data_IF_001977129707
#
_entry.id   IF_001977129707
#
_cell.length_a   1.000
_cell.length_b   1.000
_cell.length_c   1.000
_cell.angle_alpha   90.00
_cell.angle_beta   90.00
_cell.angle_gamma   90.00
#
_symmetry.space_group_name_H-M   'P 1'
#
loop_
_entity.id
_entity.type
_entity.pdbx_description
1 polymer ?
#
# COMPACT_ATOMS: atom_id res chain seq x y z
N UNK A 1 -5.19 -26.78 -9.15
CA UNK A 1 -5.38 -26.47 -7.52
C UNK A 1 -5.48 -24.96 -7.16
N UNK A 2 -6.41 -24.43 -6.72
CA UNK A 2 -6.66 -22.82 -6.61
C UNK A 2 -5.86 -22.68 -5.30
N UNK A 3 -4.90 -21.89 -5.54
CA UNK A 3 -4.29 -21.04 -4.22
C UNK A 3 -4.87 -19.95 -3.54
N UNK A 4 -6.12 -19.45 -4.45
CA UNK A 4 -6.80 -18.68 -4.08
C UNK A 4 -7.58 -19.41 -2.62
N UNK A 5 -8.38 -19.97 -2.95
CA UNK A 5 -9.30 -20.59 -1.78
C UNK A 5 -8.82 -21.20 -0.40
N UNK A 6 -7.57 -21.63 -0.36
CA UNK A 6 -6.99 -21.90 1.35
C UNK A 6 -6.60 -20.66 1.55
N UNK A 7 -6.19 -19.60 0.95
CA UNK A 7 -6.08 -18.76 1.15
C UNK A 7 -6.97 -17.36 2.06
N UNK A 8 -7.76 -17.28 1.30
CA UNK A 8 -9.36 -16.97 1.70
C UNK A 8 -9.86 -17.67 3.02
N UNK A 9 -9.84 -18.65 3.33
CA UNK A 9 -10.33 -18.99 4.78
C UNK A 9 -9.69 -18.87 5.91
N UNK A 10 -8.73 -18.71 5.78
CA UNK A 10 -7.47 -18.41 6.88
C UNK A 10 -7.68 -17.28 7.04
N UNK A 11 -8.04 -16.53 6.03
CA UNK A 11 -8.01 -14.76 5.75
C UNK A 11 -9.59 -14.41 6.89
N UNK A 12 -10.36 -14.96 6.32
CA UNK A 12 -12.05 -14.39 7.26
C UNK A 12 -11.61 -15.02 8.55
N UNK A 13 -10.96 -15.95 8.97
CA UNK A 13 -11.26 -16.59 10.38
C UNK A 13 -10.10 -15.46 11.23
N UNK A 14 -9.25 -14.41 10.31
CA UNK A 14 -8.13 -14.15 11.37
C UNK A 14 -9.10 -12.11 11.22
N UNK A 15 -9.70 -12.56 10.37
CA UNK A 15 -10.56 -11.08 10.30
C UNK A 15 -11.86 -10.91 11.29
N UNK A 16 -12.37 -12.69 11.43
CA UNK A 16 -13.63 -12.69 12.14
C UNK A 16 -12.75 -12.37 13.97
N UNK A 17 -11.48 -12.86 14.25
CA UNK A 17 -11.07 -13.05 15.25
C UNK A 17 -10.58 -11.35 15.95
N UNK A 18 -9.83 -10.44 14.36
CA UNK A 18 -9.73 -8.68 15.00
C UNK A 18 -11.22 -8.40 15.18
N UNK A 19 -12.53 -8.42 14.29
CA UNK A 19 -13.87 -7.92 14.58
C UNK A 19 -14.33 -8.62 16.00
N UNK A 20 -14.21 -9.82 16.18
CA UNK A 20 -14.49 -10.12 17.69
C UNK A 20 -13.98 -9.41 18.48
N UNK A 21 -12.56 -9.57 18.85
CA UNK A 21 -11.74 -8.22 19.75
C UNK A 21 -12.33 -6.78 19.36
N UNK A 22 -13.05 -6.37 18.18
CA UNK A 22 -13.18 -4.91 18.27
C UNK A 22 -14.60 -4.91 18.75
N UNK A 23 -15.19 -5.91 18.65
CA UNK A 23 -16.72 -5.93 19.61
C UNK A 23 -17.05 -6.23 20.79
N UNK A 24 -15.94 -7.10 21.23
CA UNK A 24 -15.78 -7.41 22.49
C UNK A 24 -15.54 -6.07 23.27
N UNK A 25 -14.64 -4.97 22.47
CA UNK A 25 -13.92 -4.17 23.32
C UNK A 25 -15.78 -2.97 23.27
N UNK A 26 -16.58 -3.17 22.15
CA UNK A 26 -17.37 -2.12 22.02
C UNK A 26 -18.46 -2.55 22.85
N UNK A 27 -19.17 -3.95 23.10
CA UNK A 27 -20.15 -4.57 23.89
C UNK A 27 -20.30 -4.25 25.02
N UNK A 28 -19.34 -3.71 26.06
CA UNK A 28 -19.16 -3.77 27.37
C UNK A 28 -19.22 -2.59 27.93
N UNK A 29 -21.00 -2.94 28.52
CA UNK A 29 -21.60 -1.80 28.93
C UNK A 29 -21.50 -0.50 30.14
N UNK A 30 -20.72 0.57 29.79
CA UNK A 30 -20.74 1.87 30.29
C UNK A 30 -20.51 1.57 31.90
N UNK A 31 -19.02 2.21 31.55
CA UNK A 31 -18.30 2.94 32.93
C UNK A 31 -17.09 2.85 32.97
N UNK A 32 -16.14 1.07 32.61
CA UNK A 32 -14.96 1.18 33.16
C UNK A 32 -14.04 0.76 31.36
N UNK A 33 -15.23 -0.04 30.98
CA UNK A 33 -14.71 -0.66 29.30
C UNK A 33 -14.59 0.23 28.39
N UNK A 34 -15.11 1.22 27.73
CA UNK A 34 -15.02 2.25 26.58
C UNK A 34 -13.51 2.81 27.00
N UNK A 35 -12.56 2.88 28.19
CA UNK A 35 -11.93 3.73 28.01
C UNK A 35 -10.22 2.15 27.97
N UNK A 36 -10.46 1.12 28.79
CA UNK A 36 -9.99 0.22 27.73
C UNK A 36 -9.74 -0.25 26.25
N UNK A 37 -10.83 0.22 25.63
CA UNK A 37 -11.07 -0.02 24.34
C UNK A 37 -10.50 0.93 23.66
N UNK A 38 -10.66 2.48 24.17
CA UNK A 38 -9.45 3.62 23.49
C UNK A 38 -7.87 3.07 23.83
N UNK A 39 -7.69 2.50 25.13
CA UNK A 39 -6.37 2.38 25.44
C UNK A 39 -5.71 1.38 24.50
N UNK A 40 -6.10 0.68 24.11
CA UNK A 40 -5.50 -0.46 23.22
C UNK A 40 -6.02 0.19 21.74
N UNK A 41 -6.91 0.52 21.62
CA UNK A 41 -6.95 1.60 20.07
C UNK A 41 -5.74 2.50 19.80
N UNK A 42 -5.80 3.44 21.12
CA UNK A 42 -4.43 4.21 21.61
C UNK A 42 -3.12 3.71 21.16
N UNK A 43 -3.04 2.76 21.36
CA UNK A 43 -2.17 1.42 21.19
C UNK A 43 -1.57 0.79 19.81
N UNK A 44 -2.46 0.56 18.56
CA UNK A 44 -2.73 -0.26 17.83
C UNK A 44 -1.63 0.73 16.88
N UNK A 45 -0.43 1.06 16.91
CA UNK A 45 0.53 1.62 16.02
C UNK A 45 0.67 0.37 14.65
N UNK A 46 0.07 -0.46 14.70
CA UNK A 46 0.40 -1.38 13.12
C UNK A 46 -1.01 -2.30 13.14
N UNK A 47 -1.47 -2.10 11.83
CA UNK A 47 -2.15 -3.01 11.45
C UNK A 47 -1.87 -3.89 10.07
N UNK A 48 -1.80 -4.87 10.43
CA UNK A 48 -1.40 -5.86 9.12
C UNK A 48 -2.51 -6.91 8.26
N UNK A 49 -2.73 -7.35 7.03
CA UNK A 49 -3.52 -8.05 6.55
C UNK A 49 -5.15 -7.65 6.57
N UNK A 50 -5.63 -5.99 6.28
CA UNK A 50 -6.45 -5.66 6.34
C UNK A 50 -7.31 -5.97 5.13
N UNK A 51 -7.93 -7.36 4.92
CA UNK A 51 -8.59 -7.35 3.68
C UNK A 51 -10.22 -6.50 3.23
N UNK A 52 -10.35 -5.36 2.30
CA UNK A 52 -11.28 -4.61 2.31
C UNK A 52 -12.01 -5.02 1.96
N UNK A 53 -12.12 -6.37 0.86
CA UNK A 53 -13.14 -7.02 -0.21
C UNK A 53 -14.09 -7.73 0.59
N UNK A 54 -13.75 -8.39 1.90
CA UNK A 54 -14.76 -9.63 2.71
C UNK A 54 -15.68 -8.68 3.41
N UNK A 55 -15.65 -7.81 4.35
CA UNK A 55 -16.22 -6.78 4.46
C UNK A 55 -15.83 -5.31 4.91
N UNK A 56 -16.43 -4.56 3.22
CA UNK A 56 -15.92 -3.33 2.70
C UNK A 56 -16.66 -1.92 3.69
N UNK A 57 -17.80 -2.43 4.99
CA UNK A 57 -18.26 -1.36 5.70
C UNK A 57 -17.50 -1.18 6.78
N UNK A 58 -17.53 -2.86 7.34
CA UNK A 58 -17.00 -3.06 8.61
C UNK A 58 -14.82 -2.75 8.58
N UNK A 59 -14.11 -2.99 7.36
CA UNK A 59 -12.99 -2.74 7.09
C UNK A 59 -12.66 -1.13 7.23
N UNK A 60 -13.57 -0.56 6.67
CA UNK A 60 -13.39 1.04 6.12
C UNK A 60 -13.70 1.60 7.85
N UNK A 61 -14.72 1.44 8.71
CA UNK A 61 -14.89 1.41 9.92
C UNK A 61 -13.55 1.55 11.01
N UNK A 62 -13.23 0.44 10.85
CA UNK A 62 -11.57 0.11 11.15
C UNK A 62 -10.76 1.23 10.89
N UNK A 63 -10.58 1.29 9.82
CA UNK A 63 -9.05 2.74 9.57
C UNK A 63 -9.85 3.50 10.00
N UNK A 64 -10.84 3.93 9.85
CA UNK A 64 -11.45 5.39 10.15
C UNK A 64 -11.09 5.47 11.83
N UNK A 65 -11.60 4.29 12.81
CA UNK A 65 -10.98 4.62 13.96
C UNK A 65 -9.38 4.15 14.77
N UNK A 66 -8.77 4.07 13.51
CA UNK A 66 -7.06 3.54 13.62
C UNK A 66 -6.35 4.57 13.25
N UNK A 67 -7.08 5.41 12.15
CA UNK A 67 -6.36 6.06 11.70
C UNK A 67 -5.31 7.41 12.68
N UNK A 68 -6.50 7.98 13.79
CA UNK A 68 -5.16 9.10 14.83
C UNK A 68 -4.03 8.27 15.27
N UNK A 69 -3.58 6.90 15.12
CA UNK A 69 -2.89 6.04 15.82
C UNK A 69 -1.53 5.02 15.12
N UNK A 70 -2.21 4.77 13.97
CA UNK A 70 -1.61 3.36 13.18
C UNK A 70 -0.02 4.45 12.54
N UNK A 71 0.81 3.69 12.57
CA UNK A 71 2.17 4.25 12.12
C UNK A 71 2.57 3.01 10.64
N UNK A 72 1.94 1.89 10.97
CA UNK A 72 2.39 0.95 9.51
C UNK A 72 0.77 0.37 9.40
N UNK A 73 0.55 -0.01 8.37
CA UNK A 73 -0.49 -0.54 7.45
C UNK A 73 -0.53 -1.15 6.11
N UNK A 74 -1.31 -2.48 6.54
CA UNK A 74 -0.97 -3.32 4.89
C UNK A 74 -2.23 -3.38 5.03
N UNK A 75 -2.73 -3.12 3.74
CA UNK A 75 -4.26 -2.90 3.27
C UNK A 75 -4.54 -3.95 1.71
N UNK A 76 -5.53 -4.91 2.12
CA UNK A 76 -5.19 -5.46 0.84
C UNK A 76 -7.19 -5.38 -0.07
N UNK A 77 -6.86 -5.23 -1.13
CA UNK A 77 -7.94 -5.49 -2.16
C UNK A 77 -8.82 -4.05 -1.72
N UNK A 78 -8.49 -2.88 -1.55
CA UNK A 78 -9.47 -1.50 -0.84
C UNK A 78 -10.10 -0.71 -2.26
N UNK A 79 -11.08 -0.63 -1.93
CA UNK A 79 -11.95 0.24 -2.79
C UNK A 79 -11.51 1.96 -2.51
N UNK A 80 -12.02 2.93 -3.30
CA UNK A 80 -11.63 4.23 -3.18
C UNK A 80 -11.47 4.52 -1.90
N UNK A 81 -12.82 4.63 -1.21
CA UNK A 81 -13.35 4.78 0.57
C UNK A 81 -12.12 4.63 1.61
N UNK A 82 -11.35 3.59 1.04
CA UNK A 82 -10.27 2.53 1.69
C UNK A 82 -9.26 3.55 1.91
N UNK A 83 -9.04 3.37 0.18
CA UNK A 83 -7.75 4.82 -0.26
C UNK A 83 -7.82 5.79 0.69
N UNK A 84 -8.44 6.46 0.57
CA UNK A 84 -9.13 8.03 0.92
C UNK A 84 -8.95 7.78 2.45
N UNK A 85 -9.43 6.94 3.05
CA UNK A 85 -9.34 6.83 4.74
C UNK A 85 -7.77 6.74 5.05
N UNK A 86 -7.46 5.68 4.50
CA UNK A 86 -5.52 5.59 4.29
C UNK A 86 -5.12 6.92 4.03
N UNK A 87 -4.96 7.30 3.55
CA UNK A 87 -4.50 8.47 2.57
C UNK A 87 -4.54 9.99 4.08
N UNK A 88 -5.99 9.80 4.63
CA UNK A 88 -6.14 10.98 5.44
C UNK A 88 -5.71 10.58 6.94
N UNK A 89 -4.74 9.03 6.91
CA UNK A 89 -4.69 9.05 8.36
C UNK A 89 -2.78 10.15 8.23
N UNK A 90 -2.60 10.71 9.28
CA UNK A 90 -2.11 11.61 9.95
C UNK A 90 -0.74 11.12 10.62
N UNK A 91 -0.64 10.17 10.89
CA UNK A 91 1.05 9.57 11.34
C UNK A 91 0.86 8.30 10.51
N UNK A 92 0.65 8.12 9.84
CA UNK A 92 1.14 6.60 8.75
C UNK A 92 2.49 6.95 8.19
N UNK A 93 3.35 5.97 8.35
CA UNK A 93 5.05 6.09 8.04
C UNK A 93 4.74 4.65 7.03
N UNK A 94 4.60 3.98 7.29
CA UNK A 94 4.36 2.51 6.14
C UNK A 94 3.05 2.15 5.64
N UNK A 95 3.43 1.97 4.45
CA UNK A 95 2.03 1.65 3.81
C UNK A 95 2.28 -0.14 2.90
N UNK A 96 1.94 -0.62 2.89
CA UNK A 96 1.51 -1.86 2.08
C UNK A 96 0.46 -1.45 1.21
N UNK A 97 -0.19 -1.52 -0.05
CA UNK A 97 -1.45 -1.53 -0.65
C UNK A 97 -1.30 -2.64 -2.23
N UNK A 98 -2.41 -3.74 -1.97
CA UNK A 98 -2.43 -4.64 -2.93
C UNK A 98 -3.80 -4.45 -3.78
N UNK A 99 -4.00 -4.29 -4.82
CA UNK A 99 -5.13 -3.95 -5.58
C UNK A 99 -5.74 -4.64 -6.33
N UNK A 100 -6.97 -5.52 -6.80
CA UNK A 100 -7.12 -6.04 -7.75
C UNK A 100 -8.73 -5.91 -8.67
N UNK A 101 -8.80 -4.66 -8.19
CA UNK A 101 -10.44 -4.09 -7.99
C UNK A 101 -10.46 -3.41 -9.37
N UNK A 102 -11.04 -3.73 -10.69
CA UNK A 102 -11.39 -3.91 -11.97
C UNK A 102 -11.93 -2.03 -12.03
N UNK A 103 -12.79 -1.81 -10.86
CA UNK A 103 -13.70 -0.62 -10.85
C UNK A 103 -12.89 0.28 -10.01
N UNK A 104 -11.96 0.41 -9.42
CA UNK A 104 -11.08 1.61 -9.20
C UNK A 104 -9.78 1.39 -10.64
N UNK A 105 -10.04 0.34 -11.64
CA UNK A 105 -9.36 1.13 -12.94
C UNK A 105 -9.79 1.57 -14.09
N UNK A 106 -11.15 1.34 -13.68
CA UNK A 106 -11.99 2.01 -14.67
C UNK A 106 -12.46 3.72 -14.21
N UNK A 107 -12.65 3.82 -13.12
CA UNK A 107 -12.68 5.49 -12.20
C UNK A 107 -11.22 5.26 -10.61
N UNK A 108 -9.89 5.42 -11.58
CA UNK A 108 -8.60 5.76 -10.27
C UNK A 108 -9.18 6.69 -9.44
N UNK A 109 -9.14 6.77 -8.09
CA UNK A 109 -8.90 8.21 -7.60
C UNK A 109 -7.83 8.72 -7.29
N UNK A 110 -8.19 10.26 -8.06
CA UNK A 110 -7.09 10.52 -7.61
C UNK A 110 -7.02 11.14 -5.71
N UNK A 111 -5.82 10.58 -5.30
CA UNK A 111 -5.72 11.67 -4.04
C UNK A 111 -5.03 12.91 -4.02
N UNK A 112 -5.33 13.71 -3.06
CA UNK A 112 -5.02 14.99 -3.08
C UNK A 112 -3.68 15.17 -2.66
N UNK A 113 -3.62 16.92 -1.80
CA UNK A 113 -2.91 17.29 -1.59
C UNK A 113 -2.31 16.30 0.45
N UNK A 114 -1.95 16.14 1.11
CA UNK A 114 -1.85 15.34 2.22
C UNK A 114 -2.24 17.01 3.44
N UNK A 115 -3.46 16.47 3.97
CA UNK A 115 -3.38 18.39 4.90
C UNK A 115 -2.16 18.44 5.88
N UNK A 116 -2.46 19.23 6.31
CA UNK A 116 -1.17 20.45 7.01
C UNK A 116 -1.27 19.04 8.37
N UNK A 117 0.31 19.06 8.41
CA UNK A 117 0.20 18.18 9.76
C UNK A 117 0.56 16.65 10.03
N UNK A 118 0.37 16.06 8.79
CA UNK A 118 0.58 14.99 8.23
C UNK A 118 2.20 14.16 7.85
N UNK A 119 2.46 13.71 8.52
CA UNK A 119 4.09 12.85 8.58
C UNK A 119 4.44 12.25 7.53
N UNK A 120 3.42 12.26 6.66
CA UNK A 120 3.40 11.61 5.14
C UNK A 120 4.00 10.54 5.52
N UNK A 121 4.31 9.37 4.25
CA UNK A 121 4.86 8.17 4.05
C UNK A 121 5.94 8.01 3.99
N UNK A 122 7.17 7.16 4.65
CA UNK A 122 8.42 7.43 4.43
C UNK A 122 8.58 5.65 3.69
N UNK A 123 8.01 4.69 3.66
CA UNK A 123 8.26 3.71 3.13
C UNK A 123 6.78 3.07 2.09
N UNK A 124 6.58 2.67 1.23
CA UNK A 124 5.47 2.52 0.31
C UNK A 124 5.92 1.19 -0.19
N UNK A 125 4.73 0.24 -0.08
CA UNK A 125 4.60 -1.30 -1.24
C UNK A 125 3.48 -1.08 -1.57
N UNK A 126 3.37 -0.94 -3.55
CA UNK A 126 2.28 -1.08 -3.97
C UNK A 126 2.31 -2.44 -4.65
N UNK A 127 1.01 -2.98 -4.69
CA UNK A 127 0.92 -3.84 -6.04
C UNK A 127 -0.15 -3.83 -6.74
N UNK A 128 -0.45 -4.07 -7.94
CA UNK A 128 -1.37 -3.76 -8.58
C UNK A 128 -2.70 -2.37 -8.30
N UNK A 129 -1.96 -1.60 -7.77
CA UNK A 129 -2.60 -0.12 -8.04
C UNK A 129 -2.80 0.29 -9.24
N UNK A 130 -3.54 1.26 -9.22
CA UNK A 130 -4.40 1.68 -10.83
C UNK A 130 -2.65 3.15 -10.99
N UNK A 131 -3.10 3.05 -12.25
CA UNK A 131 -1.67 4.18 -12.42
C UNK A 131 -1.65 5.54 -12.12
N UNK A 132 -2.72 6.28 -12.17
CA UNK A 132 -3.18 7.47 -12.03
C UNK A 132 -3.77 7.48 -10.32
N UNK A 133 -4.25 6.93 -9.29
CA UNK A 133 -3.92 6.18 -8.20
C UNK A 133 -2.87 6.77 -7.48
N UNK A 134 -1.53 5.32 -8.05
CA UNK A 134 0.07 5.73 -7.83
C UNK A 134 0.31 6.33 -8.01
N UNK A 135 0.24 7.34 -8.91
CA UNK A 135 1.03 8.40 -9.37
C UNK A 135 0.49 10.28 -8.32
N UNK A 136 -0.67 10.31 -8.23
CA UNK A 136 -1.47 11.01 -7.01
C UNK A 136 -0.93 10.81 -5.82
N UNK A 137 -0.79 9.36 -5.23
CA UNK A 137 -0.11 8.73 -4.09
C UNK A 137 1.27 9.11 -3.93
N UNK A 138 1.91 8.93 -5.04
CA UNK A 138 3.75 9.16 -5.21
C UNK A 138 3.92 10.90 -5.13
N UNK A 139 3.08 11.45 -5.53
CA UNK A 139 3.09 13.50 -5.56
C UNK A 139 2.51 13.57 -4.52
N UNK A 140 1.97 13.51 -3.80
CA UNK A 140 1.82 13.70 -2.17
C UNK A 140 2.54 13.32 -1.39
N UNK A 141 3.11 12.15 -1.62
CA UNK A 141 4.40 11.74 -0.34
C UNK A 141 5.57 12.40 -0.98
N UNK A 142 5.78 12.64 -2.16
CA UNK A 142 6.88 12.93 -2.61
C UNK A 142 8.58 13.94 -2.57
N UNK A 143 7.63 14.52 -1.04
CA UNK A 143 8.67 14.81 -0.24
C UNK A 143 9.33 14.03 1.39
N UNK A 144 8.40 13.32 1.40
CA UNK A 144 8.74 12.31 2.80
C UNK A 144 9.12 10.92 2.59
N UNK A 145 8.61 10.52 1.53
CA UNK A 145 8.77 8.85 1.02
C UNK A 145 10.47 8.68 0.45
N UNK A 146 10.91 7.65 1.47
CA UNK A 146 12.35 7.45 1.62
C UNK A 146 12.48 5.79 0.76
N UNK A 147 11.70 4.86 0.99
CA UNK A 147 11.45 4.11 0.37
C UNK A 147 10.34 3.58 -0.20
N UNK A 148 10.73 2.95 -1.47
CA UNK A 148 9.53 2.60 -2.76
C UNK A 148 9.83 1.64 -3.10
N UNK A 149 8.67 0.47 -2.86
CA UNK A 149 8.80 -0.91 -3.66
C UNK A 149 7.07 -0.74 -4.33
N UNK A 150 7.72 -1.47 -6.06
CA UNK A 150 6.51 -1.30 -6.80
C UNK A 150 6.35 -2.71 -7.44
N UNK A 151 5.62 -3.29 -7.66
CA UNK A 151 4.63 -4.29 -8.56
C UNK A 151 4.82 -4.14 -9.65
N UNK A 152 6.16 -4.08 -10.62
CA UNK A 152 5.39 -4.33 -12.28
C UNK A 152 6.38 -5.14 -12.68
N UNK A 153 5.86 -5.28 -13.86
CA UNK A 153 6.43 -6.21 -15.30
C UNK A 153 7.87 -5.27 -15.97
N UNK A 154 8.00 -5.89 -16.45
CA UNK A 154 9.04 -5.45 -17.08
C UNK A 154 9.53 -5.80 -18.42
N UNK A 155 8.29 -5.89 -19.29
CA UNK A 155 7.87 -5.86 -20.82
C UNK A 155 6.98 -4.70 -21.40
N UNK A 156 7.04 -4.84 -22.51
CA UNK A 156 6.16 -3.49 -23.05
C UNK A 156 4.99 -3.90 -23.89
N UNK A 157 5.09 -5.11 -24.40
CA UNK A 157 3.85 -5.70 -24.62
C UNK A 157 2.28 -5.70 -23.52
N UNK A 158 2.05 -5.67 -22.32
CA UNK A 158 0.99 -5.10 -21.56
C UNK A 158 0.92 -3.91 -20.99
N UNK A 159 -0.35 -4.12 -20.50
CA UNK A 159 -1.06 -2.54 -20.26
C UNK A 159 -0.28 -2.44 -18.49
N UNK A 160 -0.35 -1.37 -17.84
CA UNK A 160 0.48 -1.50 -16.40
C UNK A 160 -0.60 -2.19 -15.76
N UNK A 161 -0.03 -2.77 -14.35
CA UNK A 161 1.26 -2.91 -13.84
C UNK A 161 2.18 -3.97 -15.01
N UNK A 162 1.43 -4.58 -16.06
CA UNK A 162 2.35 -5.86 -16.38
C UNK A 162 3.45 -5.60 -17.44
N UNK A 163 2.90 -4.19 -18.03
CA UNK A 163 3.96 -3.36 -18.28
C UNK A 163 4.09 -1.86 -18.40
N UNK A 164 5.22 -1.78 -18.44
CA UNK A 164 5.79 -0.37 -17.90
C UNK A 164 6.83 0.48 -18.48
N UNK A 165 7.28 0.65 -19.64
CA UNK A 165 8.54 0.68 -20.43
C UNK A 165 8.34 2.45 -20.06
N UNK A 166 7.23 3.22 -20.08
CA UNK A 166 7.07 4.80 -19.16
C UNK A 166 7.69 5.02 -17.97
N UNK A 167 7.88 3.86 -17.45
CA UNK A 167 7.80 3.64 -15.52
C UNK A 167 8.81 5.05 -15.23
N UNK A 168 10.26 5.27 -15.49
CA UNK A 168 11.18 6.20 -15.39
C UNK A 168 10.37 7.79 -15.58
N UNK A 169 9.30 7.94 -16.43
CA UNK A 169 9.01 8.84 -16.50
C UNK A 169 7.90 9.31 -15.86
N UNK A 170 6.91 8.35 -15.32
CA UNK A 170 5.84 8.75 -14.34
C UNK A 170 6.80 8.88 -12.97
N UNK A 171 7.65 8.31 -12.76
CA UNK A 171 8.51 8.48 -11.44
C UNK A 171 9.10 10.04 -11.64
N UNK A 172 9.61 10.35 -12.42
CA UNK A 172 10.35 11.79 -12.19
C UNK A 172 9.13 12.90 -12.10
N UNK A 173 8.00 12.42 -12.38
CA UNK A 173 6.76 13.62 -12.64
C UNK A 173 6.37 13.56 -10.63
N UNK A 174 7.11 12.69 -10.37
CA UNK A 174 6.09 12.65 -8.86
C UNK A 174 7.09 13.19 -7.98
N UNK A 175 7.96 14.10 -8.17
CA UNK A 175 8.72 14.82 -7.14
C UNK A 175 9.64 14.30 -5.80
N UNK A 176 10.07 13.07 -6.41
CA UNK A 176 10.14 11.76 -5.21
C UNK A 176 11.48 12.44 -4.75
N UNK A 177 11.81 13.52 -4.04
CA UNK A 177 13.18 14.28 -3.33
C UNK A 177 13.78 13.38 -2.35
N UNK A 178 12.71 12.58 -1.20
CA UNK A 178 13.10 11.99 0.06
C UNK A 178 13.92 10.57 -0.42
N UNK A 179 13.61 10.22 -1.39
CA UNK A 179 13.58 8.90 -2.02
C UNK A 179 15.16 8.43 -1.93
N UNK A 180 15.46 7.55 -1.00
CA UNK A 180 16.74 6.57 -1.13
C UNK A 180 16.67 5.23 -1.95
N UNK A 181 15.82 4.59 -2.07
CA UNK A 181 15.47 3.26 -2.29
C UNK A 181 14.14 3.05 -3.31
N UNK A 182 14.57 2.31 -4.32
CA UNK A 182 13.56 1.87 -5.26
C UNK A 182 13.74 0.84 -5.20
N UNK A 183 12.63 -0.42 -5.04
CA UNK A 183 13.02 -1.94 -5.19
C UNK A 183 11.68 -2.00 -6.51
N UNK A 184 11.98 -2.66 -7.73
CA UNK A 184 10.88 -3.10 -8.53
C UNK A 184 10.54 -4.66 -8.29
N UNK A 185 9.70 -4.77 -7.58
CA UNK A 185 9.57 -5.95 -7.51
C UNK A 185 8.24 -6.84 -8.57
N UNK A 186 8.76 -7.65 -9.53
CA UNK A 186 8.08 -8.50 -10.52
C UNK A 186 7.30 -9.20 -10.72
N UNK A 187 6.32 -8.46 -11.45
CA UNK A 187 5.17 -8.97 -12.04
C UNK A 187 5.64 -10.33 -13.40
N UNK A 188 5.32 -11.32 -12.77
CA UNK A 188 4.89 -12.36 -14.24
C UNK A 188 6.70 -12.63 -14.49
N UNK A 189 6.81 -13.05 -15.63
CA UNK A 189 7.91 -13.29 -16.51
C UNK A 189 9.73 -12.43 -16.60
N UNK A 190 10.69 -12.64 -15.98
CA UNK A 190 11.41 -12.00 -15.59
C UNK A 190 12.51 -12.17 -16.97
N UNK A 191 12.86 -10.80 -17.53
CA UNK A 191 14.04 -11.28 -18.74
C UNK A 191 14.96 -10.12 -18.30
N UNK A 192 16.39 -10.77 -18.37
CA UNK A 192 17.52 -9.67 -17.33
C UNK A 192 17.58 -8.70 -18.06
N UNK A 193 18.09 -8.76 -19.89
CA UNK A 193 18.26 -7.73 -20.18
C UNK A 193 17.31 -6.49 -20.68
N UNK A 194 15.97 -6.75 -20.70
CA UNK A 194 14.74 -5.92 -20.15
C UNK A 194 14.50 -5.33 -18.73
N UNK A 195 15.19 -6.04 -17.78
CA UNK A 195 15.21 -5.43 -16.59
C UNK A 195 16.28 -4.29 -16.42
N UNK A 196 17.30 -5.08 -16.99
CA UNK A 196 18.50 -3.69 -16.85
C UNK A 196 18.14 -2.88 -17.61
N UNK A 197 17.41 -2.63 -18.58
CA UNK A 197 17.52 -1.61 -19.62
C UNK A 197 16.34 -0.54 -18.94
N UNK A 198 15.53 -1.10 -18.15
CA UNK A 198 14.20 -0.12 -17.11
C UNK A 198 15.26 0.40 -16.14
N UNK A 199 16.13 -0.64 -15.14
CA UNK A 199 16.71 0.17 -14.46
C UNK A 199 17.70 0.99 -14.92
N UNK A 200 17.91 1.07 -15.71
CA UNK A 200 19.11 2.18 -16.37
C UNK A 200 18.33 3.72 -16.59
N UNK A 201 17.18 2.91 -17.24
CA UNK A 201 16.22 4.48 -17.51
C UNK A 201 15.95 5.03 -16.09
N UNK A 202 15.36 4.14 -14.94
CA UNK A 202 14.63 4.32 -13.60
C UNK A 202 15.91 5.81 -13.22
N UNK A 203 16.95 4.94 -13.10
CA UNK A 203 18.37 5.47 -12.44
C UNK A 203 18.75 6.73 -13.20
N UNK A 204 18.65 6.94 -14.28
CA UNK A 204 18.40 8.14 -15.27
C UNK A 204 17.48 9.30 -14.84
N UNK A 205 16.31 8.83 -14.60
CA UNK A 205 14.95 9.75 -13.98
C UNK A 205 15.28 9.92 -12.45
N UNK A 206 15.74 9.59 -11.63
CA UNK A 206 16.06 9.09 -10.24
C UNK A 206 17.47 9.39 -9.90
N UNK A 207 18.36 10.42 -10.27
CA UNK A 207 19.76 10.67 -9.81
C UNK A 207 19.84 10.62 -8.16
N UNK A 208 21.03 9.19 -7.63
CA UNK A 208 20.85 9.25 -6.35
C UNK A 208 20.18 8.39 -5.80
N UNK A 209 19.47 7.31 -6.16
CA UNK A 209 18.29 6.73 -6.16
C UNK A 209 19.10 5.43 -5.99
N UNK A 210 18.76 4.48 -5.13
CA UNK A 210 19.45 2.98 -5.38
C UNK A 210 17.97 2.25 -5.82
N UNK A 211 18.50 1.77 -7.40
CA UNK A 211 17.27 0.95 -7.87
C UNK A 211 17.50 -0.42 -8.07
N UNK A 212 16.59 -1.10 -7.55
CA UNK A 212 16.98 -2.60 -7.04
C UNK A 212 15.91 -3.63 -7.87
N UNK A 213 16.12 -4.54 -8.39
CA UNK A 213 15.04 -5.83 -8.47
C UNK A 213 15.15 -6.59 -7.93
N UNK A 214 14.02 -7.05 -7.12
CA UNK A 214 13.60 -8.20 -6.49
C UNK A 214 14.46 -9.70 -6.76
N UNK A 215 14.24 -9.98 -8.18
CA UNK A 215 14.67 -11.43 -8.53
C UNK A 215 16.25 -10.90 -8.78
N UNK A 216 16.80 -10.07 -9.81
CA UNK A 216 18.22 -10.02 -10.14
C UNK A 216 18.93 -10.02 -8.45
N UNK A 217 18.70 -9.00 -7.78
CA UNK A 217 19.34 -8.63 -6.48
C UNK A 217 18.96 -9.65 -5.12
N UNK A 218 18.26 -10.31 -5.50
CA UNK A 218 17.59 -11.35 -4.41
C UNK A 218 17.16 -10.44 -3.08
N UNK A 219 16.67 -9.13 -3.69
CA UNK A 219 16.37 -8.54 -2.47
C UNK A 219 14.89 -9.34 -1.66
N UNK A 220 14.81 -9.95 -0.83
CA UNK A 220 13.66 -9.97 -0.22
C UNK A 220 12.93 -8.90 0.19
N UNK A 221 11.66 -8.75 -0.25
CA UNK A 221 10.22 -8.20 -0.02
C UNK A 221 10.46 -8.19 1.74
N UNK A 222 10.45 -7.16 2.89
CA UNK A 222 10.09 -8.05 4.22
C UNK A 222 8.88 -8.52 3.79
N UNK A 223 9.04 -9.51 4.68
CA UNK A 223 7.48 -10.68 4.83
C UNK A 223 6.66 -9.90 5.89
N UNK A 224 5.02 -9.51 5.64
CA UNK A 224 4.15 -8.37 5.97
C UNK A 224 4.45 -9.23 7.77
#
# INVERSE_FOLDING_TARGET
MDMNNLSQSAAGARQEEKAAALQEAQGSKAGHSESLVLSVLLQLVRLVDVYCDTDPAWSLELLQRAAPTVERLDVLYPDEPHLRAVHAMPRLRRLLVMCNDDALQAAPPELGALPPGHSGLRWLSVLCLPRATLQSLLQAHGGTLEELELGVGAREERQWPWGCSDLHSLLAQCGLRALRRLVLRRLGRHRDTACGEQRAAVRAALPGVQVLCDTCDRVLGEEP
#
